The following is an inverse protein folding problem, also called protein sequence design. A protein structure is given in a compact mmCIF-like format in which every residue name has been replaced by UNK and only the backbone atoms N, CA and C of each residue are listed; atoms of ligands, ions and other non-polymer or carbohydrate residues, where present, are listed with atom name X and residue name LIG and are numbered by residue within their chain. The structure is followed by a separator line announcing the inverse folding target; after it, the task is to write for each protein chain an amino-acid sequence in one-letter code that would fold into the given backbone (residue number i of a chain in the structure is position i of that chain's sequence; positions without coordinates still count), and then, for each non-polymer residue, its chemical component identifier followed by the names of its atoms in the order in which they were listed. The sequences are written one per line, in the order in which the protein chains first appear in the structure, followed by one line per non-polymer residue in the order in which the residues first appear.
data_IF_789258165178
#
_entry.id   IF_789258165178
#
_cell.length_a   1.000
_cell.length_b   1.000
_cell.length_c   1.000
_cell.angle_alpha   90.00
_cell.angle_beta   90.00
_cell.angle_gamma   90.00
#
_symmetry.space_group_name_H-M   'P 1'
#
loop_
_entity.id
_entity.type
_entity.pdbx_description
1 polymer ?
#
# COMPACT_ATOMS: atom_id res chain seq x y z
N UNK A 1 22.27 1.99 -4.87
CA UNK A 1 21.75 0.90 -4.57
C UNK A 1 21.37 0.56 -5.88
N UNK A 2 21.52 -0.78 -6.56
CA UNK A 2 20.95 -1.21 -7.63
C UNK A 2 19.66 -1.44 -7.44
N UNK A 3 18.88 -1.80 -8.79
CA UNK A 3 17.40 -1.72 -8.73
C UNK A 3 17.10 -3.10 -7.77
N UNK A 4 17.91 -4.21 -8.41
CA UNK A 4 18.09 -5.58 -7.31
C UNK A 4 18.00 -5.51 -6.02
N UNK A 5 18.66 -4.57 -5.74
CA UNK A 5 19.06 -4.53 -4.23
C UNK A 5 18.20 -3.68 -3.41
N UNK A 6 17.53 -2.49 -4.55
CA UNK A 6 16.16 -2.02 -3.78
C UNK A 6 15.18 -2.75 -3.96
N UNK A 7 14.62 -3.45 -4.80
CA UNK A 7 13.55 -4.51 -4.73
C UNK A 7 13.53 -5.63 -3.83
N UNK A 8 14.30 -6.28 -3.53
CA UNK A 8 15.06 -7.08 -2.38
C UNK A 8 14.78 -6.49 -0.81
N UNK A 9 15.22 -5.19 -0.73
CA UNK A 9 14.77 -4.48 0.93
C UNK A 9 13.43 -3.82 0.69
N UNK A 10 12.82 -3.60 -0.53
CA UNK A 10 11.36 -3.50 -0.36
C UNK A 10 10.89 -4.67 0.15
N UNK A 11 10.68 -5.91 -0.59
CA UNK A 11 10.27 -7.13 -0.12
C UNK A 11 9.86 -7.49 1.09
N UNK A 12 11.80 -7.12 2.13
CA UNK A 12 11.79 -7.62 3.07
C UNK A 12 11.29 -6.43 3.89
N UNK A 13 10.87 -5.43 3.65
CA UNK A 13 10.37 -4.14 4.69
C UNK A 13 8.44 -4.48 4.46
N UNK A 14 8.00 -5.02 3.11
CA UNK A 14 6.96 -5.14 3.25
C UNK A 14 6.57 -6.37 3.77
N UNK A 15 7.34 -7.72 3.70
CA UNK A 15 7.29 -8.64 4.86
C UNK A 15 7.22 -8.50 6.30
N UNK A 16 8.03 -7.78 6.70
CA UNK A 16 8.02 -7.19 8.22
C UNK A 16 6.75 -6.30 8.67
N UNK A 17 6.15 -5.18 7.47
CA UNK A 17 4.84 -4.66 7.56
C UNK A 17 4.23 -5.33 7.90
N UNK A 18 3.58 -6.70 6.89
CA UNK A 18 2.57 -7.55 6.88
C UNK A 18 2.62 -8.36 7.99
N UNK A 19 3.79 -8.52 8.74
CA UNK A 19 3.14 -9.77 9.45
C UNK A 19 3.01 -9.63 11.18
N UNK A 20 2.85 -8.30 11.07
CA UNK A 20 2.20 -7.51 12.63
C UNK A 20 0.32 -7.54 12.32
N UNK A 21 -0.21 -7.27 11.11
CA UNK A 21 -1.48 -6.76 10.60
C UNK A 21 -2.09 -7.98 9.68
N UNK A 22 -3.37 -7.98 10.12
CA UNK A 22 -4.20 -9.23 9.80
C UNK A 22 -5.27 -8.53 9.05
N UNK A 23 -5.48 -7.35 9.04
CA UNK A 23 -6.29 -6.45 8.49
C UNK A 23 -5.99 -6.33 7.10
N UNK A 24 -6.59 -6.86 5.75
CA UNK A 24 -6.22 -6.81 4.54
C UNK A 24 -6.25 -5.65 3.91
N UNK A 25 -7.30 -4.66 4.17
CA UNK A 25 -7.46 -3.02 3.68
C UNK A 25 -5.82 -2.25 4.86
N UNK A 26 -5.93 -2.55 6.04
CA UNK A 26 -4.46 -2.42 6.33
C UNK A 26 -3.41 -2.31 5.68
N UNK A 27 -3.06 -3.78 5.61
CA UNK A 27 -2.03 -4.31 4.52
C UNK A 27 -1.85 -3.56 3.46
N UNK A 28 -2.95 -3.36 2.37
CA UNK A 28 -3.21 -2.96 1.26
C UNK A 28 -2.38 -1.24 1.56
N UNK A 29 -3.11 -0.88 2.10
CA UNK A 29 -2.68 0.66 2.86
C UNK A 29 -1.57 0.78 3.19
N UNK A 30 -0.64 0.35 4.29
CA UNK A 30 0.61 0.34 4.81
C UNK A 30 1.79 -0.05 3.47
N UNK A 31 1.24 -0.98 2.45
CA UNK A 31 1.95 -1.45 1.57
C UNK A 31 2.25 -0.21 0.36
N UNK A 32 0.78 0.47 0.14
CA UNK A 32 0.97 0.89 -0.65
C UNK A 32 2.11 2.41 -0.11
N UNK A 33 2.00 2.91 0.83
CA UNK A 33 2.45 4.44 1.68
C UNK A 33 4.01 3.39 1.26
N UNK A 34 4.67 2.12 1.58
CA UNK A 34 5.73 1.96 1.35
C UNK A 34 6.17 2.05 0.34
N UNK A 35 5.46 1.43 -0.71
CA UNK A 35 6.08 1.97 -1.98
C UNK A 35 5.84 3.32 -2.80
N UNK A 36 4.54 4.11 -2.39
CA UNK A 36 5.08 5.16 -2.77
C UNK A 36 5.80 5.95 -2.26
N UNK A 37 6.50 5.95 -0.77
CA UNK A 37 7.45 6.38 -0.77
C UNK A 37 9.14 6.16 -1.19
N UNK A 38 9.21 4.64 -1.74
CA UNK A 38 10.56 4.09 -1.93
C UNK A 38 10.81 4.06 -3.31
N UNK A 39 9.46 4.20 -3.87
CA UNK A 39 9.83 4.25 -5.26
C UNK A 39 9.75 6.04 -5.87
N UNK A 40 10.94 5.76 -7.03
CA UNK A 40 11.11 7.66 -7.51
C UNK A 40 10.56 7.05 -8.65
N UNK A 41 10.11 8.43 -9.46
CA UNK A 41 9.14 8.52 -10.43
C UNK A 41 7.99 8.20 -10.69
N UNK A 42 7.07 8.29 -9.27
CA UNK A 42 5.77 7.26 -9.93
C UNK A 42 5.16 8.59 -9.09
N UNK A 43 3.52 8.62 -9.62
CA UNK A 43 2.67 9.77 -9.62
C UNK A 43 1.41 9.13 -8.45
N UNK A 44 1.39 7.70 -9.13
CA UNK A 44 0.39 7.01 -7.82
C UNK A 44 1.38 5.61 -8.01
N UNK A 45 0.58 4.83 -6.63
CA UNK A 45 0.81 3.34 -6.43
C UNK A 45 -0.60 2.91 -5.51
N UNK A 46 -1.35 1.43 -6.15
CA UNK A 46 -2.16 1.24 -4.86
C UNK A 46 -2.97 0.10 -5.92
N UNK A 47 -3.78 -0.80 -5.16
CA UNK A 47 -4.38 -2.10 -5.76
C UNK A 47 -6.19 -1.54 -6.34
N UNK A 48 -5.91 -2.82 -6.96
CA UNK A 48 -7.28 -2.95 -7.32
C UNK A 48 -8.01 -4.37 -6.77
N UNK A 49 -9.20 -4.93 -6.06
CA UNK A 49 -9.51 -5.85 -5.80
C UNK A 49 -10.47 -6.71 -7.27
N UNK A 50 -10.58 -7.77 -7.51
CA UNK A 50 -11.34 -8.27 -7.81
C UNK A 50 -12.37 -9.19 -7.64
N UNK A 51 -13.61 -7.85 -7.30
CA UNK A 51 -14.81 -8.66 -6.70
C UNK A 51 -16.34 -8.36 -8.09
N UNK A 52 -16.85 -9.16 -7.65
CA UNK A 52 -18.58 -9.20 -8.93
C UNK A 52 -18.05 -9.09 -10.23
N UNK A 53 -16.96 -9.55 -10.96
CA UNK A 53 -16.41 -9.55 -12.35
C UNK A 53 -16.23 -8.00 -12.62
N UNK A 54 -15.72 -7.31 -12.09
CA UNK A 54 -14.83 -5.98 -11.95
C UNK A 54 -14.14 -5.84 -11.50
N UNK A 55 -12.72 -4.68 -11.71
CA UNK A 55 -11.67 -4.29 -10.65
C UNK A 55 -12.22 -3.23 -10.01
N UNK A 56 -12.43 -3.18 -8.29
CA UNK A 56 -12.76 -2.16 -7.61
C UNK A 56 -11.54 -1.69 -6.77
N UNK A 57 -11.41 -0.34 -7.33
CA UNK A 57 -10.58 0.39 -6.53
C UNK A 57 -10.51 0.40 -5.31
N UNK A 58 -9.46 0.21 -4.12
CA UNK A 58 -9.19 0.02 -2.68
C UNK A 58 -9.28 1.71 -2.12
N UNK A 59 -10.69 1.61 -1.50
CA UNK A 59 -11.06 2.65 -0.74
C UNK A 59 -10.80 2.86 0.43
N UNK A 60 -10.07 3.62 1.13
CA UNK A 60 -10.09 3.43 2.19
C UNK A 60 -10.93 4.59 3.35
N UNK A 61 -11.68 4.05 3.96
CA UNK A 61 -13.05 5.42 4.42
C UNK A 61 -12.27 5.71 5.70
N UNK A 62 -12.62 6.51 6.16
CA UNK A 62 -12.31 7.65 7.64
C UNK A 62 -13.48 7.03 8.46
N UNK A 63 -13.98 6.09 9.35
CA UNK A 63 -15.20 6.16 10.12
C UNK A 63 -14.68 5.56 11.30
N UNK A 64 -14.55 6.19 12.70
CA UNK A 64 -14.86 5.53 14.07
C UNK A 64 -14.01 4.54 14.27
N UNK A 65 -12.77 4.97 14.96
CA UNK A 65 -12.00 4.33 16.43
C UNK A 65 -10.88 3.24 16.03
N UNK A 66 -11.09 3.33 14.89
CA UNK A 66 -9.45 3.00 14.97
C UNK A 66 -9.28 2.63 13.35
N UNK A 67 -8.66 3.54 12.42
CA UNK A 67 -7.81 2.83 10.98
C UNK A 67 -7.06 4.73 10.91
N UNK A 68 -6.07 5.03 10.77
CA UNK A 68 -5.48 5.52 10.50
C UNK A 68 -4.38 5.07 8.91
N UNK A 69 -4.74 5.69 8.22
CA UNK A 69 -3.43 6.11 6.81
C UNK A 69 -4.84 7.07 5.44
N UNK A 70 -4.47 8.53 5.92
CA UNK A 70 -5.39 9.54 5.19
C UNK A 70 -3.63 9.13 4.03
N UNK A 71 -3.91 8.72 2.74
CA UNK A 71 -3.32 8.80 1.59
C UNK A 71 -4.07 10.17 0.46
N UNK A 72 -4.49 11.78 0.93
CA UNK A 72 -4.67 12.65 0.21
C UNK A 72 -3.57 12.72 -0.97
N UNK A 73 -3.69 11.80 -1.87
CA UNK A 73 -3.17 12.26 -3.47
C UNK A 73 -3.51 13.23 -3.99
N UNK A 74 -3.01 14.65 -3.61
CA UNK A 74 -3.22 15.70 -4.47
C UNK A 74 -2.45 16.10 -5.17
N UNK A 75 -2.13 16.35 -6.51
CA UNK A 75 -1.10 16.72 -7.72
C UNK A 75 -0.17 17.52 -6.52
#
# INVERSE_FOLDING_TARGET
MSKIQLYQRLAQQADALMAEETHLIANLANLSALLFMELEDINWVGFYLYENNELVLVHINHHGDHLITSMEITQ
#
